data_IF_472635143577
#
_entry.id   IF_472635143577
#
_cell.length_a   1.000
_cell.length_b   1.000
_cell.length_c   1.000
_cell.angle_alpha   90.00
_cell.angle_beta   90.00
_cell.angle_gamma   90.00
#
_symmetry.space_group_name_H-M   'P 1'
#
loop_
_entity.id
_entity.type
_entity.pdbx_description
1 polymer ?
#
# COMPACT_ATOMS: atom_id res chain seq x y z
N UNK A 1 -10.93 -18.90 8.60
CA UNK A 1 -11.16 -19.00 7.46
C UNK A 1 -11.56 -17.63 6.80
N UNK A 2 -11.46 -16.89 5.92
CA UNK A 2 -11.15 -15.69 5.42
C UNK A 2 -12.85 -15.79 4.78
N UNK A 3 -13.72 -15.16 5.31
CA UNK A 3 -15.36 -15.18 4.60
C UNK A 3 -15.09 -14.47 3.15
N UNK A 4 -14.16 -13.34 3.16
CA UNK A 4 -14.74 -12.42 2.33
C UNK A 4 -13.57 -13.46 0.63
N UNK A 5 -12.65 -14.10 1.02
CA UNK A 5 -12.35 -15.21 0.31
C UNK A 5 -13.23 -16.27 -0.26
N UNK A 6 -13.97 -16.68 1.13
CA UNK A 6 -15.03 -17.93 0.77
C UNK A 6 -15.94 -17.90 -0.24
N UNK A 7 -16.51 -16.03 -0.09
CA UNK A 7 -17.70 -15.79 -1.03
C UNK A 7 -17.04 -15.25 -2.44
N UNK A 8 -15.10 -15.58 -3.11
CA UNK A 8 -14.73 -15.79 -4.18
C UNK A 8 -14.83 -16.80 -4.98
N UNK A 9 -14.98 -18.57 -3.64
CA UNK A 9 -14.96 -19.69 -4.18
C UNK A 9 -14.01 -20.12 -3.87
N UNK A 10 -12.98 -19.46 -2.85
CA UNK A 10 -12.31 -20.14 -2.53
C UNK A 10 -12.25 -20.60 -0.73
N UNK A 11 -11.32 -22.07 -1.14
CA UNK A 11 -11.47 -23.56 0.39
C UNK A 11 -10.67 -22.74 1.10
N UNK A 12 -10.64 -23.38 2.78
CA UNK A 12 -10.17 -22.73 4.07
C UNK A 12 -8.59 -23.32 3.84
N UNK A 13 -8.29 -24.43 3.31
CA UNK A 13 -6.81 -24.60 2.66
C UNK A 13 -6.27 -23.91 1.50
N UNK A 14 -7.09 -23.08 1.12
CA UNK A 14 -6.07 -22.25 -0.26
C UNK A 14 -5.16 -21.12 0.50
N UNK A 15 -4.34 -21.01 -0.45
CA UNK A 15 -3.33 -19.81 -0.38
C UNK A 15 -2.83 -19.39 -1.56
N UNK A 16 -3.71 -17.76 -0.78
CA UNK A 16 -3.97 -16.61 -2.01
C UNK A 16 -2.97 -15.40 -1.43
N UNK A 17 -2.21 -14.78 -2.57
CA UNK A 17 -0.94 -13.86 -2.29
C UNK A 17 -1.65 -12.90 -3.42
N UNK A 18 -1.66 -11.61 -2.75
CA UNK A 18 -1.16 -10.11 -3.24
C UNK A 18 0.00 -9.77 -3.41
N UNK A 19 0.23 -9.72 -4.96
CA UNK A 19 2.02 -8.90 -5.05
C UNK A 19 2.28 -7.90 -4.91
N UNK A 20 2.04 -6.71 -4.17
CA UNK A 20 1.93 -5.24 -3.85
C UNK A 20 2.89 -4.24 -4.52
N UNK A 21 3.07 -3.25 -5.33
CA UNK A 21 4.16 -2.27 -5.40
C UNK A 21 4.02 -0.69 -4.82
N UNK A 22 4.52 -0.85 -3.54
CA UNK A 22 4.83 0.45 -2.73
C UNK A 22 5.58 1.54 -3.99
N UNK A 23 5.25 2.75 -3.25
CA UNK A 23 5.51 3.79 -3.60
C UNK A 23 5.88 4.07 -5.30
N UNK A 24 4.41 3.86 -6.51
CA UNK A 24 4.39 4.32 -7.15
C UNK A 24 4.30 5.97 -7.17
N UNK A 25 5.21 6.63 -8.40
CA UNK A 25 4.87 7.96 -8.21
C UNK A 25 5.85 8.39 -7.56
N UNK A 26 6.57 7.63 -6.63
CA UNK A 26 7.42 8.10 -5.97
C UNK A 26 8.98 9.42 -6.56
N UNK A 27 9.07 8.52 -7.55
CA UNK A 27 10.24 9.20 -8.28
C UNK A 27 10.32 8.50 -9.81
N UNK A 28 11.08 9.04 -10.92
CA UNK A 28 11.51 8.49 -11.83
C UNK A 28 11.83 6.69 -12.26
N UNK A 29 12.84 6.69 -11.32
CA UNK A 29 12.99 4.81 -10.94
C UNK A 29 12.21 3.98 -10.71
N UNK A 30 11.18 4.77 -9.84
CA UNK A 30 10.32 3.90 -9.30
C UNK A 30 9.18 3.34 -9.99
N UNK A 31 8.90 4.41 -10.91
CA UNK A 31 7.67 4.66 -11.92
C UNK A 31 8.11 3.62 -13.46
N UNK A 32 9.51 3.44 -13.61
CA UNK A 32 9.90 2.62 -14.59
C UNK A 32 9.97 1.07 -14.37
N UNK A 33 10.43 0.93 -12.76
CA UNK A 33 10.28 0.02 -12.29
C UNK A 33 9.01 -0.73 -12.25
N UNK A 34 8.50 -0.36 -11.65
CA UNK A 34 6.63 -0.53 -11.42
C UNK A 34 5.94 -0.84 -12.91
N UNK A 35 6.17 -0.50 -13.67
CA UNK A 35 5.40 -0.46 -14.88
C UNK A 35 6.24 -1.88 -15.92
N UNK A 36 7.62 -1.95 -15.27
CA UNK A 36 8.04 -3.27 -15.83
C UNK A 36 7.64 -4.26 -14.83
N UNK A 37 7.44 -4.28 -14.17
CA UNK A 37 6.80 -5.47 -13.00
C UNK A 37 5.08 -5.68 -13.73
N UNK A 38 4.51 -4.67 -13.43
CA UNK A 38 3.33 -5.06 -13.71
C UNK A 38 2.91 -5.05 -15.17
N UNK A 39 3.83 -4.51 -16.71
CA UNK A 39 3.65 -5.34 -17.62
C UNK A 39 4.15 -6.65 -17.67
N UNK A 40 5.27 -7.32 -17.21
CA UNK A 40 5.60 -8.21 -17.21
C UNK A 40 4.80 -9.80 -16.20
N UNK A 41 3.74 -9.01 -15.74
CA UNK A 41 2.42 -9.63 -14.79
C UNK A 41 3.24 -10.35 -13.42
N UNK A 42 4.76 -10.06 -12.63
CA UNK A 42 4.87 -10.41 -11.74
C UNK A 42 4.49 -9.59 -10.73
N UNK A 43 4.04 -8.31 -10.63
CA UNK A 43 3.27 -7.73 -9.30
C UNK A 43 1.68 -7.86 -10.12
N UNK A 44 1.15 -7.99 -8.94
CA UNK A 44 -0.53 -7.91 -9.63
C UNK A 44 -1.07 -6.76 -9.10
N UNK A 45 -0.74 -6.30 -8.44
CA UNK A 45 -1.10 -4.33 -8.49
C UNK A 45 0.29 -3.43 -7.72
N UNK A 46 -0.23 -2.13 -8.23
CA UNK A 46 0.63 -0.68 -7.29
C UNK A 46 -0.10 -0.02 -6.58
N UNK A 47 0.54 0.35 -5.86
CA UNK A 47 -0.35 2.16 -5.51
C UNK A 47 0.43 3.20 -5.53
N UNK A 48 -0.08 4.50 -6.05
CA UNK A 48 0.75 5.90 -6.17
C UNK A 48 0.50 6.60 -5.44
N UNK A 49 2.04 7.22 -4.42
CA UNK A 49 2.04 8.76 -3.94
C UNK A 49 1.28 9.39 -4.85
N UNK A 50 0.12 10.34 -4.23
CA UNK A 50 -0.65 11.44 -5.43
C UNK A 50 0.43 12.71 -5.06
N UNK A 51 0.71 12.81 -3.82
CA UNK A 51 1.71 13.96 -3.39
C UNK A 51 2.96 13.85 -4.10
N UNK A 52 3.79 12.99 -4.74
CA UNK A 52 4.94 12.91 -4.96
C UNK A 52 5.10 13.26 -6.50
N UNK A 53 6.48 14.48 -6.79
CA UNK A 53 6.53 14.76 -7.70
C UNK A 53 6.43 14.37 -9.05
N UNK A 54 7.10 12.76 -9.20
CA UNK A 54 6.62 11.75 -10.61
C UNK A 54 4.88 11.39 -10.45
N UNK A 55 3.93 11.76 -9.97
CA UNK A 55 2.90 11.62 -9.58
C UNK A 55 1.97 11.33 -11.34
N UNK A 56 2.26 12.78 -11.68
CA UNK A 56 1.64 12.69 -13.50
C UNK A 56 2.29 12.19 -14.26
N UNK A 57 3.26 11.29 -14.17
CA UNK A 57 4.57 10.56 -15.09
C UNK A 57 3.30 8.89 -14.93
N UNK A 58 3.05 8.88 -13.29
CA UNK A 58 2.17 7.72 -12.84
C UNK A 58 1.04 7.56 -13.53
N UNK A 59 0.22 8.72 -13.58
CA UNK A 59 -1.32 8.45 -13.59
C UNK A 59 -0.83 8.55 -15.29
N UNK A 60 0.04 9.04 -16.03
CA UNK A 60 0.14 9.13 -17.79
C UNK A 60 0.43 7.73 -17.99
N UNK A 61 1.52 6.81 -17.47
CA UNK A 61 1.26 5.26 -17.57
C UNK A 61 0.08 4.59 -17.30
N UNK A 62 -0.49 4.87 -16.16
CA UNK A 62 -1.85 3.99 -15.62
C UNK A 62 -2.78 4.36 -16.96
N UNK A 63 -2.93 5.64 -17.21
CA UNK A 63 -3.70 6.09 -18.38
C UNK A 63 -3.50 4.87 -19.56
N UNK A 64 -2.58 4.66 -19.98
CA UNK A 64 -2.16 3.81 -21.23
C UNK A 64 -2.13 2.48 -21.24
N UNK A 65 -2.28 2.24 -19.67
CA UNK A 65 -2.33 0.73 -19.30
C UNK A 65 -3.50 0.71 -18.79
N UNK A 66 -4.55 0.58 -19.05
CA UNK A 66 -5.91 0.17 -18.22
C UNK A 66 -6.14 -1.10 -17.55
N UNK A 67 -5.45 -2.02 -18.01
CA UNK A 67 -5.66 -3.53 -17.38
C UNK A 67 -4.72 -3.48 -16.12
N UNK A 68 -4.05 -2.63 -15.85
CA UNK A 68 -2.94 -2.30 -14.59
C UNK A 68 -4.17 -2.24 -13.10
N UNK A 69 -3.87 -2.88 -12.03
CA UNK A 69 -4.59 -2.90 -10.76
C UNK A 69 -3.80 -1.46 -10.33
N UNK A 70 -4.00 -0.35 -9.62
CA UNK A 70 -3.59 1.09 -9.28
C UNK A 70 -5.01 1.07 -8.21
N UNK A 71 -3.77 1.33 -6.65
CA UNK A 71 -4.41 2.18 -5.83
C UNK A 71 -3.80 3.28 -5.36
N UNK A 72 -4.25 4.13 -4.36
CA UNK A 72 -3.36 5.15 -3.64
C UNK A 72 -3.38 5.02 -2.52
N UNK A 73 -1.93 5.11 -2.60
CA UNK A 73 -0.97 5.29 -1.41
C UNK A 73 -0.81 6.44 -0.42
N UNK A 74 -1.87 6.32 0.28
CA UNK A 74 -2.27 7.34 1.02
C UNK A 74 -1.18 7.81 2.16
N UNK A 75 -0.93 9.06 2.35
CA UNK A 75 0.31 9.31 3.33
C UNK A 75 0.02 10.73 3.75
N UNK A 76 0.24 11.21 5.22
CA UNK A 76 0.80 12.49 5.59
C UNK A 76 2.07 12.44 6.22
N UNK A 77 2.46 11.93 5.48
CA UNK A 77 4.16 11.91 5.79
C UNK A 77 5.36 12.05 4.39
N UNK A 78 6.46 12.74 4.51
CA UNK A 78 7.09 13.10 3.36
C UNK A 78 8.68 12.88 4.05
N UNK A 79 9.08 11.85 4.43
CA UNK A 79 10.50 10.80 5.08
C UNK A 79 11.39 11.41 4.59
N UNK A 80 11.89 11.84 3.28
CA UNK A 80 13.21 11.98 2.82
C UNK A 80 13.50 13.47 3.09
N UNK A 81 14.94 13.89 3.58
CA UNK A 81 15.25 15.22 3.87
C UNK A 81 15.04 16.47 2.91
N UNK A 82 15.48 15.70 1.41
CA UNK A 82 16.15 16.97 0.52
C UNK A 82 14.96 16.57 -0.59
N UNK A 83 13.72 15.73 -0.75
CA UNK A 83 13.08 15.48 -1.60
C UNK A 83 11.50 14.97 -0.69
N UNK A 84 10.91 16.21 -0.78
CA UNK A 84 9.49 16.00 -0.15
C UNK A 84 8.33 16.81 -0.51
N UNK A 85 7.28 16.20 -0.54
CA UNK A 85 5.69 16.69 -0.84
C UNK A 85 4.73 17.63 -0.63
N UNK A 86 4.18 18.26 -0.82
CA UNK A 86 3.32 19.38 0.01
C UNK A 86 2.17 18.29 0.44
N UNK A 87 1.21 18.55 1.18
CA UNK A 87 -0.29 18.00 1.54
C UNK A 87 -0.64 19.05 -0.12
N UNK A 88 -2.09 18.36 -0.20
CA UNK A 88 -2.62 18.73 -1.73
C UNK A 88 -4.08 19.12 -1.15
N UNK A 89 -4.63 19.19 -0.04
CA UNK A 89 -5.34 19.41 0.47
C UNK A 89 -5.59 21.37 1.18
N UNK A 90 -4.31 21.10 1.86
CA UNK A 90 -4.06 22.87 2.62
C UNK A 90 -2.44 22.60 2.71
N UNK A 91 -2.34 24.14 2.55
CA UNK A 91 -1.00 24.73 3.00
C UNK A 91 -1.07 25.54 4.16
N UNK A 92 -2.03 25.87 5.00
CA UNK A 92 -2.37 26.46 6.15
C UNK A 92 -1.78 25.16 7.41
N UNK A 93 -0.39 25.37 8.17
CA UNK A 93 -0.38 25.55 9.24
C UNK A 93 -1.25 25.05 10.67
N UNK A 94 -2.10 26.11 10.66
CA UNK A 94 -3.04 25.33 11.69
C UNK A 94 -4.00 24.26 11.56
N UNK A 95 -3.78 23.67 10.14
CA UNK A 95 -4.28 21.92 10.08
C UNK A 95 -3.23 21.28 10.39
N UNK A 96 -2.43 21.53 10.88
CA UNK A 96 -1.41 20.68 11.39
C UNK A 96 -0.69 19.55 10.31
N UNK A 97 -1.18 19.57 8.79
CA UNK A 97 -0.89 18.99 7.66
C UNK A 97 0.72 19.10 8.00
N UNK A 98 1.17 20.32 7.94
CA UNK A 98 2.66 20.97 6.99
C UNK A 98 3.58 21.13 8.37
N UNK A 99 4.94 20.55 7.98
CA UNK A 99 5.89 21.10 8.64
C UNK A 99 6.41 22.46 8.56
N UNK A 100 7.21 22.68 9.22
CA UNK A 100 7.82 24.15 9.24
C UNK A 100 8.58 24.29 8.19
N UNK A 101 8.83 23.45 6.58
CA UNK A 101 9.36 23.85 5.75
C UNK A 101 7.82 23.69 4.93
N UNK A 102 6.66 23.47 5.36
CA UNK A 102 5.70 23.37 4.08
C UNK A 102 5.35 22.17 3.76
N UNK A 103 5.99 21.47 4.23
CA UNK A 103 5.82 20.07 3.39
C UNK A 103 5.16 18.79 4.36
N UNK A 104 4.48 17.90 3.85
CA UNK A 104 4.02 16.31 4.95
C UNK A 104 5.28 15.99 6.08
N UNK A 105 4.80 15.83 6.87
CA UNK A 105 5.54 15.70 8.60
C UNK A 105 6.71 14.73 8.34
N UNK A 106 8.17 14.20 8.14
CA UNK A 106 9.46 13.00 8.48
C UNK A 106 8.66 12.26 8.58
N UNK A 107 8.01 11.87 10.11
CA UNK A 107 7.70 10.92 10.36
C UNK A 107 6.37 10.53 10.79
N UNK A 108 6.35 9.61 11.25
CA UNK A 108 4.90 8.89 11.43
C UNK A 108 4.23 9.65 12.60
N UNK A 109 5.32 9.68 13.96
CA UNK A 109 4.99 10.25 15.14
C UNK A 109 4.52 11.35 15.06
N UNK A 110 5.10 11.97 14.01
CA UNK A 110 4.65 13.87 14.19
C UNK A 110 3.59 13.99 13.35
N UNK A 111 3.18 12.92 12.31
CA UNK A 111 2.08 13.19 11.63
C UNK A 111 1.03 13.07 12.60
N UNK A 112 1.40 11.81 13.38
CA UNK A 112 -0.02 11.56 14.62
C UNK A 112 -0.29 12.84 15.15
N UNK A 113 1.03 13.34 15.55
CA UNK A 113 0.86 14.21 16.59
C UNK A 113 0.56 15.68 15.92
N UNK A 114 0.83 16.25 14.97
CA UNK A 114 -0.24 17.26 14.84
C UNK A 114 -1.20 17.63 13.86
N UNK A 115 -1.24 16.23 13.03
CA UNK A 115 -2.31 16.41 12.20
C UNK A 115 -3.71 16.12 12.80
N UNK A 116 -4.85 17.10 12.39
CA UNK A 116 -6.22 16.56 12.82
C UNK A 116 -6.63 15.95 12.64
N UNK A 117 -7.63 14.95 12.68
CA UNK A 117 -8.71 13.76 11.66
C UNK A 117 -9.53 14.83 10.90
N UNK A 118 -9.76 15.72 11.15
CA UNK A 118 -10.69 16.92 9.77
C UNK A 118 -9.49 16.98 8.92
N UNK A 119 -8.38 17.25 9.56
CA UNK A 119 -7.31 17.81 8.39
C UNK A 119 -6.60 16.93 7.47
N UNK A 120 -6.56 15.49 8.25
CA UNK A 120 -6.40 14.11 7.53
C UNK A 120 -7.66 13.36 6.78
N UNK A 121 -8.71 13.75 6.91
CA UNK A 121 -9.80 13.55 6.56
C UNK A 121 -10.00 13.85 5.05
N UNK A 122 -9.70 15.59 4.78
CA UNK A 122 -9.67 16.54 3.51
C UNK A 122 -8.16 15.85 3.01
N UNK A 123 -7.30 15.31 3.50
CA UNK A 123 -6.14 15.10 2.47
C UNK A 123 -5.87 13.94 1.94
N UNK A 124 -6.55 13.18 2.57
CA UNK A 124 -6.79 11.48 2.33
C UNK A 124 -7.63 11.79 1.26
N UNK A 125 -8.89 12.30 1.34
CA UNK A 125 -9.77 12.88 0.05
C UNK A 125 -8.73 12.99 -0.93
N UNK A 126 -8.65 14.47 -0.85
CA UNK A 126 -7.84 15.40 -2.16
C UNK A 126 -6.80 14.48 -2.97
N UNK A 127 -6.23 13.06 -1.92
CA UNK A 127 -5.35 12.13 -3.09
C UNK A 127 -6.35 11.66 -3.52
N UNK A 128 -7.23 10.68 -3.28
CA UNK A 128 -7.93 9.86 -3.74
C UNK A 128 -8.91 10.67 -5.01
N UNK A 129 -9.29 11.84 -4.76
CA UNK A 129 -10.15 12.80 -6.00
C UNK A 129 -9.12 13.21 -7.06
N UNK A 130 -7.99 13.16 -6.87
CA UNK A 130 -6.80 13.97 -7.19
C UNK A 130 -6.44 12.21 -8.26
N UNK A 131 -6.45 11.43 -7.64
CA UNK A 131 -5.84 10.43 -8.54
C UNK A 131 -7.14 9.90 -9.67
N UNK A 132 -8.29 10.06 -9.32
CA UNK A 132 -9.36 9.56 -10.06
C UNK A 132 -9.63 10.99 -10.90
N UNK A 133 -9.78 11.98 -10.53
CA UNK A 133 -9.44 13.35 -11.82
C UNK A 133 -8.02 12.99 -12.67
N UNK A 134 -6.66 12.36 -12.30
CA UNK A 134 -6.01 12.22 -12.94
C UNK A 134 -5.93 10.86 -14.29
N UNK A 135 -7.49 10.47 -13.99
CA UNK A 135 -7.82 8.82 -15.12
C UNK A 135 -7.13 7.90 -14.19
N UNK A 136 -7.18 7.47 -13.46
CA UNK A 136 -6.48 6.22 -12.75
C UNK A 136 -8.44 5.77 -12.18
N UNK A 137 -8.27 4.16 -12.71
CA UNK A 137 -9.53 3.33 -11.78
C UNK A 137 -8.88 3.12 -10.68
N UNK A 138 -9.29 3.92 -9.36
CA UNK A 138 -8.55 3.53 -8.23
C UNK A 138 -9.26 2.12 -7.81
N UNK A 139 -8.45 0.92 -7.72
CA UNK A 139 -8.73 -0.38 -7.18
C UNK A 139 -8.97 -0.37 -5.75
N UNK A 140 -7.80 0.09 -4.72
CA UNK A 140 -8.15 0.07 -3.49
C UNK A 140 -7.28 1.58 -2.54
N UNK A 141 -7.07 1.52 -1.59
CA UNK A 141 -6.27 2.06 -0.71
C UNK A 141 -5.28 1.59 0.38
N UNK A 142 -4.23 2.19 0.58
CA UNK A 142 -3.16 1.56 1.66
C UNK A 142 -2.77 2.53 2.19
N UNK A 143 -1.68 2.73 2.44
CA UNK A 143 -1.03 3.40 3.42
C UNK A 143 0.52 3.92 3.53
N UNK A 144 0.99 5.06 3.09
CA UNK A 144 2.39 5.19 3.07
C UNK A 144 2.84 5.37 4.72
N UNK A 145 3.93 4.47 5.25
CA UNK A 145 4.44 4.59 6.46
C UNK A 145 3.28 4.22 7.37
N UNK A 146 2.62 3.58 7.15
CA UNK A 146 1.55 2.93 8.33
C UNK A 146 0.48 4.25 8.94
N UNK A 147 1.08 5.52 8.45
CA UNK A 147 0.27 7.02 9.20
C UNK A 147 -0.72 6.86 9.24
N UNK A 148 -1.67 6.94 8.31
CA UNK A 148 -3.13 6.73 8.01
C UNK A 148 -4.27 5.31 8.80
N UNK A 149 -3.68 4.23 8.84
CA UNK A 149 -3.92 3.17 9.72
C UNK A 149 -3.63 3.79 11.37
N UNK A 150 -3.11 4.66 11.97
CA UNK A 150 -3.27 4.39 12.87
C UNK A 150 -4.58 4.92 13.67
N UNK A 151 -5.04 4.58 14.57
CA UNK A 151 -6.15 4.58 15.56
C UNK A 151 -6.66 5.80 15.48
N UNK A 152 -5.95 7.01 15.24
CA UNK A 152 -6.60 8.23 15.11
C UNK A 152 -7.23 8.47 13.86
N UNK A 153 -6.92 8.43 12.84
CA UNK A 153 -6.91 8.19 11.73
C UNK A 153 -8.28 6.93 10.86
N UNK A 154 -7.79 5.52 11.76
CA UNK A 154 -8.31 4.90 10.64
C UNK A 154 -10.48 4.99 10.84
N UNK A 155 -10.95 5.55 11.35
CA UNK A 155 -12.40 5.80 11.28
C UNK A 155 -12.07 6.31 9.94
N UNK A 156 -11.44 7.52 9.89
CA UNK A 156 -11.32 8.34 8.86
C UNK A 156 -11.46 7.45 7.58
N UNK A 157 -10.24 6.82 7.44
CA UNK A 157 -9.53 5.88 6.42
C UNK A 157 -10.87 5.23 5.81
N UNK A 158 -11.31 4.02 6.87
CA UNK A 158 -12.40 2.79 6.42
C UNK A 158 -13.60 3.90 6.10
N UNK A 159 -13.96 4.91 6.56
CA UNK A 159 -14.89 5.44 6.08
C UNK A 159 -14.72 6.18 4.48
N UNK A 160 -13.73 6.56 4.20
CA UNK A 160 -13.53 7.18 2.76
C UNK A 160 -13.09 5.26 1.92
N UNK A 161 -12.68 3.96 2.16
CA UNK A 161 -12.77 2.91 1.78
C UNK A 161 -14.15 2.93 1.31
N UNK A 162 -14.85 2.77 2.27
CA UNK A 162 -16.73 2.49 1.91
C UNK A 162 -16.84 3.83 1.16
N UNK A 163 -16.86 4.48 1.11
CA UNK A 163 -17.31 6.12 0.40
C UNK A 163 -16.80 6.02 -1.68
N UNK A 164 -15.83 5.73 -1.35
CA UNK A 164 -15.18 5.48 -3.07
C UNK A 164 -15.43 3.70 -3.48
N UNK A 165 -16.19 2.92 -2.74
CA UNK A 165 -16.38 1.63 -2.57
C UNK A 165 -15.01 0.57 -2.99
N UNK A 166 -14.06 1.08 -2.74
CA UNK A 166 -12.66 0.32 -2.36
C UNK A 166 -12.14 -0.36 -1.62
N UNK A 167 -11.64 -1.72 -1.47
CA UNK A 167 -11.13 -2.60 -0.48
C UNK A 167 -9.97 -1.43 0.32
N UNK A 168 -9.63 -1.60 1.45
CA UNK A 168 -8.65 -0.73 2.23
C UNK A 168 -7.56 -1.92 2.51
N UNK A 169 -6.55 -1.66 2.37
CA UNK A 169 -5.43 -2.47 3.34
C UNK A 169 -5.30 -1.96 4.50
N UNK A 170 -6.16 -3.79 5.26
CA UNK A 170 -6.60 -4.07 6.49
C UNK A 170 -6.25 -5.22 6.71
N UNK A 171 -5.07 -5.60 7.73
CA UNK A 171 -4.51 -6.61 8.63
C UNK A 171 -6.02 -7.80 9.24
N UNK A 172 -6.35 -8.48 9.20
CA UNK A 172 -7.29 -9.26 10.08
C UNK A 172 -6.30 -9.47 11.20
N UNK A 173 -5.84 -8.46 12.07
CA UNK A 173 -5.29 -8.99 13.37
C UNK A 173 -6.32 -9.68 14.62
N UNK A 174 -5.99 -10.86 15.56
CA UNK A 174 -6.77 -10.48 16.74
C UNK A 174 -6.30 -9.81 17.90
N UNK A 175 -7.52 -9.95 18.92
CA UNK A 175 -7.13 -9.16 20.27
C UNK A 175 -5.73 -9.74 20.71
N UNK A 176 -5.60 -10.92 20.65
CA UNK A 176 -4.23 -11.23 21.51
C UNK A 176 -2.87 -10.50 20.66
N UNK A 177 -2.98 -10.44 19.49
CA UNK A 177 -1.63 -10.28 18.51
C UNK A 177 -1.53 -9.17 18.72
N UNK A 178 -2.71 -7.93 18.74
CA UNK A 178 -2.52 -6.58 18.76
C UNK A 178 -1.89 -6.16 20.06
N UNK A 179 -2.47 -6.76 21.09
CA UNK A 179 -2.15 -6.64 22.91
C UNK A 179 -0.37 -7.24 22.44
N UNK A 180 0.17 -7.95 22.22
CA UNK A 180 1.19 -8.24 22.21
C UNK A 180 2.30 -6.62 21.70
N UNK A 181 1.59 -6.10 20.36
CA UNK A 181 2.48 -5.24 19.93
C UNK A 181 2.28 -3.69 19.70
N UNK A 182 1.69 -3.56 21.10
CA UNK A 182 0.92 -2.25 20.84
C UNK A 182 0.79 -1.62 22.76
N UNK A 183 0.73 -0.28 23.42
CA UNK A 183 0.82 0.33 24.53
C UNK A 183 -0.66 0.43 24.77
N UNK A 184 -1.08 -0.92 25.10
CA UNK A 184 -2.44 -0.92 26.25
C UNK A 184 -3.70 0.12 24.97
N UNK A 185 -3.78 1.12 25.34
CA UNK A 185 -4.75 2.05 25.52
C UNK A 185 -5.05 2.35 24.10
N UNK A 186 -4.24 1.99 23.10
CA UNK A 186 -3.86 2.25 21.54
C UNK A 186 -4.68 1.53 20.63
N UNK A 187 -4.34 -0.25 21.78
CA UNK A 187 -5.06 -1.28 20.80
C UNK A 187 -6.51 -1.51 21.31
N UNK A 188 -6.91 -1.16 22.28
CA UNK A 188 -8.39 -1.07 22.01
C UNK A 188 -8.92 0.09 21.66
N UNK A 189 -8.71 0.82 21.32
CA UNK A 189 -9.52 1.59 20.42
C UNK A 189 -8.95 1.18 18.74
N UNK A 190 -8.04 0.63 18.78
CA UNK A 190 -8.10 -0.07 17.15
C UNK A 190 -9.26 -1.58 16.96
N UNK A 191 -8.99 -2.63 18.46
CA UNK A 191 -9.82 -3.33 17.93
C UNK A 191 -11.07 -2.87 17.90
N UNK A 192 -11.60 -2.06 18.40
CA UNK A 192 -12.93 -1.37 18.32
C UNK A 192 -13.29 -0.84 17.32
N UNK A 193 -12.56 -0.20 16.29
CA UNK A 193 -12.72 -0.02 15.33
C UNK A 193 -12.91 -1.00 13.52
N UNK A 194 -11.97 -1.89 14.54
CA UNK A 194 -11.84 -3.75 13.26
C UNK A 194 -13.13 -4.80 13.77
N UNK A 195 -13.62 -4.40 15.12
CA UNK A 195 -14.69 -5.28 15.20
C UNK A 195 -16.12 -4.66 14.95
N UNK A 196 -16.05 -3.57 14.96
CA UNK A 196 -17.28 -2.82 13.98
C UNK A 196 -17.38 -3.31 12.60
N UNK A 197 -16.52 -3.86 11.94
CA UNK A 197 -16.40 -4.14 10.28
C UNK A 197 -17.16 -5.35 10.22
N UNK A 198 -17.73 -5.51 8.55
CA UNK A 198 -18.49 -6.70 8.69
C UNK A 198 -17.53 -7.71 7.66
N UNK A 199 -16.72 -8.39 8.19
CA UNK A 199 -15.63 -8.79 7.54
C UNK A 199 -16.15 -9.73 6.37
N UNK A 200 -17.93 -10.17 6.41
CA UNK A 200 -17.81 -10.49 5.11
C UNK A 200 -17.88 -9.94 3.96
N UNK A 201 -18.03 -8.81 4.49
CA UNK A 201 -18.15 -7.26 3.20
C UNK A 201 -16.95 -6.86 2.82
N UNK A 202 -16.20 -6.38 3.68
CA UNK A 202 -14.78 -5.59 3.48
C UNK A 202 -13.48 -7.33 3.67
N UNK A 203 -12.81 -6.70 2.93
CA UNK A 203 -11.75 -8.05 2.55
C UNK A 203 -10.72 -7.58 3.48
N UNK A 204 -9.84 -8.26 4.03
CA UNK A 204 -9.25 -8.35 5.36
C UNK A 204 -8.04 -9.16 5.24
N UNK A 205 -6.52 -8.71 5.24
CA UNK A 205 -5.47 -9.71 4.92
C UNK A 205 -5.29 -10.60 6.10
N UNK A 206 -5.21 -12.06 6.20
CA UNK A 206 -4.95 -12.96 7.11
C UNK A 206 -3.23 -12.63 7.24
N UNK A 207 -2.39 -11.58 6.42
CA UNK A 207 -1.04 -12.01 6.84
C UNK A 207 -0.43 -10.73 5.81
N UNK A 208 0.71 -10.01 6.24
CA UNK A 208 0.91 -8.89 5.77
C UNK A 208 2.60 -8.59 5.85
N UNK A 209 3.02 -8.83 4.50
CA UNK A 209 4.55 -9.09 4.97
C UNK A 209 5.27 -7.67 4.07
N UNK A 210 5.68 -7.16 5.11
CA UNK A 210 6.24 -5.36 5.27
C UNK A 210 7.44 -5.71 5.26
N UNK A 211 8.24 -6.37 6.05
CA UNK A 211 9.79 -6.19 6.30
C UNK A 211 10.77 -6.53 5.03
N UNK A 212 10.42 -5.90 3.96
CA UNK A 212 11.35 -6.39 2.33
C UNK A 212 11.96 -4.60 2.54
N UNK A 213 12.33 -3.79 2.68
CA UNK A 213 13.69 -3.08 2.86
C UNK A 213 14.69 -3.69 3.10
N UNK A 214 15.03 -4.43 3.25
CA UNK A 214 16.35 -4.44 4.09
C UNK A 214 17.31 -4.90 2.63
N UNK A 215 19.21 -4.69 3.52
CA UNK A 215 20.08 -4.37 2.92
C UNK A 215 20.82 -5.79 2.63
N UNK A 216 20.15 -6.00 1.50
CA UNK A 216 20.55 -7.08 0.33
C UNK A 216 20.35 -6.39 -1.54
N UNK A 217 21.94 -7.11 -1.75
CA UNK A 217 21.72 -6.58 -3.25
C UNK A 217 20.77 -7.66 -4.05
N UNK A 218 20.71 -8.65 -3.82
CA UNK A 218 19.95 -9.57 -4.30
C UNK A 218 19.30 -10.33 -3.54
N UNK A 219 17.98 -10.19 -3.91
CA UNK A 219 16.37 -10.98 -2.72
C UNK A 219 15.61 -12.03 -3.66
N UNK A 220 15.98 -12.89 -4.81
CA UNK A 220 15.89 -13.56 -4.86
C UNK A 220 15.53 -14.56 -4.03
N UNK A 221 16.27 -15.46 -3.30
CA UNK A 221 15.96 -16.45 -2.23
C UNK A 221 15.79 -15.76 -1.22
N UNK A 222 15.25 -14.93 -0.86
CA UNK A 222 14.56 -13.69 0.28
C UNK A 222 12.88 -14.07 -0.25
N UNK A 223 12.81 -13.60 -1.22
CA UNK A 223 11.32 -13.70 -1.90
C UNK A 223 10.67 -15.07 -1.85
N UNK A 224 11.97 -15.88 -2.06
CA UNK A 224 11.35 -17.62 -2.57
C UNK A 224 10.94 -18.17 -0.95
N UNK A 225 11.91 -17.88 -0.14
CA UNK A 225 11.97 -17.78 1.45
C UNK A 225 10.45 -17.18 2.06
N UNK A 226 9.86 -16.45 1.58
CA UNK A 226 8.52 -15.91 1.59
C UNK A 226 7.62 -16.41 1.09
N UNK A 227 7.71 -17.10 -0.06
CA UNK A 227 6.71 -17.40 -0.76
C UNK A 227 6.26 -18.86 -0.32
N UNK A 228 7.58 -19.30 0.17
CA UNK A 228 8.06 -21.00 0.73
C UNK A 228 6.62 -21.20 1.96
N UNK A 229 6.92 -19.83 2.99
CA UNK A 229 6.45 -19.61 3.86
C UNK A 229 4.33 -18.91 4.32
N UNK A 230 4.48 -19.01 2.98
CA UNK A 230 2.60 -18.30 2.75
C UNK A 230 1.75 -19.65 3.29
N UNK A 231 1.16 -19.17 4.33
CA UNK A 231 0.08 -19.98 4.86
C UNK A 231 -1.32 -19.94 4.05
N UNK A 232 -2.19 -20.74 4.32
CA UNK A 232 -3.93 -20.52 3.82
C UNK A 232 -4.40 -19.33 4.30
N UNK A 233 -4.74 -18.57 3.27
CA UNK A 233 -5.62 -17.38 3.82
C UNK A 233 -4.91 -15.95 2.40
N UNK A 234 -5.14 -14.91 2.66
CA UNK A 234 -4.99 -13.90 1.88
C UNK A 234 -3.94 -12.76 2.56
N UNK A 235 -3.01 -13.30 1.83
CA UNK A 235 -1.39 -12.60 2.38
C UNK A 235 -1.21 -11.80 1.29
N UNK A 236 -0.75 -10.20 1.94
CA UNK A 236 0.01 -9.05 0.82
C UNK A 236 1.06 -9.26 1.37
N UNK A 237 2.28 -9.13 0.37
CA UNK A 237 3.33 -8.72 0.23
C UNK A 237 3.40 -7.82 -0.79
N UNK A 238 4.29 -6.85 0.59
CA UNK A 238 4.95 -5.24 -0.42
C UNK A 238 6.12 -5.64 -0.41
N UNK A 239 6.34 -4.64 -1.84
CA UNK A 239 8.04 -4.66 -2.06
C UNK A 239 7.65 -3.06 -2.62
N UNK A 240 8.94 -2.72 -3.23
CA UNK A 240 9.31 -1.12 -3.52
C UNK A 240 10.70 -1.15 -4.25
N UNK A 241 10.50 -1.65 -5.73
CA UNK A 241 10.82 -1.52 -6.87
C UNK A 241 11.16 -0.56 -7.27
N UNK A 242 12.72 -0.06 -7.24
CA UNK A 242 12.85 1.23 -8.16
C UNK A 242 14.84 0.78 -8.97
N UNK A 243 14.83 1.50 -10.11
CA UNK A 243 16.06 1.21 -11.17
C UNK A 243 17.10 1.60 -10.34
N UNK A 244 18.18 1.33 -10.18
CA UNK A 244 19.23 1.69 -9.49
C UNK A 244 20.28 3.40 -10.49
N UNK A 245 20.08 4.38 -9.97
CA UNK A 245 20.29 5.87 -10.56
C UNK A 245 20.62 6.47 -9.45
N UNK A 246 21.44 7.55 -10.30
CA UNK A 246 21.94 8.85 -9.31
C UNK A 246 20.70 9.47 -8.58
N UNK A 247 19.32 9.83 -9.33
CA UNK A 247 18.47 10.05 -8.77
C UNK A 247 18.15 9.58 -7.28
N UNK A 248 17.82 7.85 -7.57
CA UNK A 248 17.20 7.01 -6.38
C UNK A 248 18.46 7.25 -5.33
N UNK A 249 19.78 7.32 -5.61
CA UNK A 249 21.12 7.18 -4.36
C UNK A 249 20.86 8.52 -3.88
N UNK A 250 20.35 9.60 -4.51
CA UNK A 250 20.64 10.98 -3.92
C UNK A 250 19.46 11.19 -2.92
N UNK A 251 18.43 10.38 -3.32
CA UNK A 251 16.81 10.50 -2.74
C UNK A 251 16.91 9.69 -1.09
N UNK A 252 17.24 8.60 -1.33
CA UNK A 252 17.01 7.23 -0.71
C UNK A 252 18.23 6.26 0.06
N UNK A 253 18.12 6.02 1.15
CA UNK A 253 19.72 5.13 1.89
C UNK A 253 19.28 3.87 1.09
N UNK A 254 17.78 3.47 1.18
CA UNK A 254 17.23 2.01 0.97
C UNK A 254 17.20 1.94 -0.55
N UNK A 255 18.40 2.86 -2.02
CA UNK A 255 18.25 2.52 -3.11
C UNK A 255 18.91 0.86 -3.71
N UNK A 256 19.86 0.54 -2.87
CA UNK A 256 20.21 -0.62 -3.10
C UNK A 256 19.00 -1.93 -2.93
N UNK A 257 18.51 -2.03 -1.81
CA UNK A 257 17.37 -2.87 -1.09
C UNK A 257 16.31 -2.44 -2.48
N UNK A 258 15.66 -1.09 -3.24
CA UNK A 258 14.96 -1.01 -3.87
C UNK A 258 15.76 -1.33 -5.29
N UNK A 259 16.86 -1.29 -5.13
CA UNK A 259 16.74 -1.89 -7.01
C UNK A 259 17.11 -3.73 -6.84
N UNK A 260 17.54 -4.06 -5.56
CA UNK A 260 17.44 -5.78 -5.24
C UNK A 260 15.66 -6.46 -5.68
N UNK A 261 14.72 -5.29 -5.12
CA UNK A 261 12.99 -5.72 -5.33
C UNK A 261 13.03 -5.31 -6.68
N UNK A 262 13.39 -4.68 -7.48
CA UNK A 262 13.10 -4.78 -8.85
C UNK A 262 13.39 -5.71 -9.65
N UNK A 263 14.97 -6.01 -9.74
CA UNK A 263 15.81 -7.37 -9.77
C UNK A 263 15.25 -8.53 -9.74
N UNK A 264 14.39 -8.76 -8.13
CA UNK A 264 13.69 -9.91 -8.15
C UNK A 264 12.25 -10.17 -8.97
N UNK A 265 11.74 -9.13 -9.47
CA UNK A 265 10.14 -8.57 -9.87
C UNK A 265 10.29 -8.32 -11.37
N UNK A 266 11.29 -8.31 -11.88
CA UNK A 266 11.34 -7.09 -12.98
C UNK A 266 11.15 -8.43 -14.04
N UNK A 267 10.96 -9.43 -13.82
CA UNK A 267 10.19 -10.40 -14.72
C UNK A 267 9.40 -11.84 -13.74
N UNK A 268 9.00 -13.02 -14.69
CA UNK A 268 7.83 -13.70 -13.74
C UNK A 268 7.89 -14.31 -12.74
N UNK A 269 9.62 -14.63 -13.01
CA UNK A 269 10.10 -16.16 -12.09
C UNK A 269 9.52 -16.15 -10.74
N UNK A 270 9.47 -15.53 -10.17
CA UNK A 270 8.86 -15.60 -8.80
C UNK A 270 7.06 -15.61 -8.61
N UNK A 271 6.43 -14.71 -9.34
CA UNK A 271 4.80 -14.92 -10.14
C UNK A 271 4.90 -16.70 -10.12
N UNK A 272 5.65 -17.39 -11.44
CA UNK A 272 5.95 -18.40 -11.69
C UNK A 272 5.74 -19.62 -10.54
N UNK A 273 7.41 -18.94 -10.01
CA UNK A 273 7.51 -19.70 -8.30
C UNK A 273 6.48 -20.30 -7.46
N UNK A 274 5.64 -18.98 -6.94
CA UNK A 274 4.59 -19.29 -6.33
C UNK A 274 3.40 -19.77 -7.06
N UNK A 275 3.38 -19.44 -8.43
CA UNK A 275 2.33 -20.84 -9.19
C UNK A 275 2.41 -22.13 -8.76
N UNK A 276 3.44 -22.74 -8.91
CA UNK A 276 3.98 -23.62 -8.85
C UNK A 276 3.88 -24.58 -7.42
N UNK A 277 4.06 -23.11 -6.55
CA UNK A 277 3.62 -24.20 -5.09
C UNK A 277 2.10 -23.90 -5.05
N UNK A 278 1.03 -23.86 -5.77
CA UNK A 278 -0.53 -24.04 -5.69
C UNK A 278 -0.60 -22.83 -5.21
N UNK A 279 0.09 -21.45 -4.98
CA UNK A 279 -0.75 -20.33 -4.47
C UNK A 279 -1.21 -19.04 -5.86
N UNK A 280 -2.75 -19.09 -5.34
CA UNK A 280 -3.07 -18.08 -6.35
C UNK A 280 -2.93 -16.57 -6.02
N UNK A 281 -2.29 -16.23 -7.11
CA UNK A 281 -2.31 -14.87 -7.05
C UNK A 281 -3.41 -14.17 -7.58
N UNK A 282 -3.73 -13.34 -6.93
CA UNK A 282 -4.84 -12.37 -7.19
C UNK A 282 -4.26 -10.44 -7.03
N UNK A 283 -5.17 -9.79 -7.58
CA UNK A 283 -5.42 -8.36 -7.83
C UNK A 283 -6.08 -7.58 -6.57
N UNK A 284 -6.05 -6.31 -6.24
CA UNK A 284 -7.26 -5.67 -5.46
C UNK A 284 -8.30 -5.51 -5.99
N UNK A 285 -7.80 -4.98 -7.49
CA UNK A 285 -9.09 -4.59 -8.67
C UNK A 285 -10.36 -6.51 -8.02
N UNK A 286 -9.80 -7.59 -8.49
CA UNK A 286 -10.58 -8.63 -7.97
C UNK A 286 -11.55 -8.49 -6.77
N UNK A 287 -10.97 -7.76 -5.65
CA UNK A 287 -11.46 -7.69 -4.26
C UNK A 287 -12.49 -6.96 -4.23
N UNK A 288 -12.19 -5.76 -4.89
CA UNK A 288 -12.83 -4.66 -5.27
C UNK A 288 -14.60 -5.01 -5.70
N UNK A 289 -14.09 -5.52 -7.03
CA UNK A 289 -15.62 -5.91 -7.78
C UNK A 289 -16.47 -6.79 -7.10
N UNK A 290 -15.69 -7.67 -6.34
CA UNK A 290 -16.42 -8.59 -5.28
C UNK A 290 -17.35 -7.82 -4.46
N UNK A 291 -16.65 -6.56 -4.05
CA UNK A 291 -17.01 -5.57 -3.34
C UNK A 291 -18.77 -5.01 -3.53
N UNK A 292 -18.24 -4.44 -5.09
CA UNK A 292 -19.36 -3.86 -5.83
C UNK A 292 -19.91 -4.76 -6.09
N UNK A 293 -20.11 -5.85 -6.32
CA UNK A 293 -20.69 -7.16 -6.87
C UNK A 293 -21.32 -7.28 -8.53
N UNK A 294 -20.08 -7.13 -8.77
CA UNK A 294 -19.67 -7.21 -10.43
C UNK A 294 -19.09 -8.71 -10.43
#
# INVERSE_FOLDING_TARGET
>A
MNQFLEKMGFKPVDRVLITHIDDMGFCHAANVATEACLSGGSASCASVIVNAGWFLEAAHMAQHNLSWDIGVHLTLTAEYPLYRWPALSSRDAGTGLVDRQGYLWHTREDAIRHVTEEAARGEMRAQIDTALAAGIDVTHIDTHMGSVIHPKFLPTYLSLAAEYEVPAFLPRITRARLQALSQGDMADAYLQALEAIDASKVPMLDEIIIETLIAKQDKMDFYQGLIDAIEPGLTHLLFHPAKDSEELSAIADTHVSRHADYMAFHGPVLREYAEQQGIRIIGYRELRDVMRGE
#
